data_IF_876821733785
#
_entry.id   IF_876821733785
#
_cell.length_a   1.000
_cell.length_b   1.000
_cell.length_c   1.000
_cell.angle_alpha   90.00
_cell.angle_beta   90.00
_cell.angle_gamma   90.00
#
_symmetry.space_group_name_H-M   'P 1'
#
loop_
_entity.id
_entity.type
_entity.pdbx_description
1 polymer ?
#
# COMPACT_ATOMS: atom_id res chain seq x y z
N UNK A 1 -38.97 -27.39 3.12
CA UNK A 1 -38.22 -26.84 3.88
C UNK A 1 -36.50 -26.40 3.15
N UNK A 2 -35.82 -27.78 2.98
CA UNK A 2 -34.76 -28.10 3.14
C UNK A 2 -33.83 -26.96 1.58
N UNK A 3 -34.63 -27.27 0.79
CA UNK A 3 -34.53 -26.49 -0.26
C UNK A 3 -33.79 -25.02 -0.57
N UNK A 4 -34.99 -24.54 0.19
CA UNK A 4 -34.91 -22.75 0.10
C UNK A 4 -33.70 -22.72 1.03
N UNK A 5 -33.18 -23.17 2.47
CA UNK A 5 -32.57 -23.23 3.36
C UNK A 5 -30.67 -23.62 2.68
N UNK A 6 -30.93 -24.36 1.48
CA UNK A 6 -29.62 -24.89 0.99
C UNK A 6 -29.31 -23.50 -0.39
N UNK A 7 -30.56 -23.04 -0.92
CA UNK A 7 -29.77 -22.15 -1.61
C UNK A 7 -29.46 -20.80 -1.29
N UNK A 8 -30.20 -20.67 0.09
CA UNK A 8 -29.55 -18.96 0.53
C UNK A 8 -28.14 -19.44 1.57
N UNK A 9 -27.77 -20.75 1.77
CA UNK A 9 -26.44 -20.97 2.55
C UNK A 9 -25.30 -20.89 0.87
N UNK A 10 -25.84 -21.27 -0.39
CA UNK A 10 -24.70 -21.23 -1.03
C UNK A 10 -24.88 -19.29 -1.86
N UNK A 11 -26.09 -18.75 -1.90
CA UNK A 11 -25.97 -17.30 -2.34
C UNK A 11 -25.21 -16.34 -0.88
N UNK A 12 -25.15 -16.64 0.05
CA UNK A 12 -24.06 -16.54 1.47
C UNK A 12 -22.76 -16.71 1.04
N UNK A 13 -22.36 -17.96 0.20
CA UNK A 13 -20.99 -18.75 0.31
C UNK A 13 -20.69 -17.61 -1.08
N UNK A 14 -20.96 -17.42 -2.51
CA UNK A 14 -20.85 -17.00 -3.56
C UNK A 14 -20.68 -15.52 -3.37
N UNK A 15 -21.45 -14.71 -2.38
CA UNK A 15 -21.36 -13.23 -2.07
C UNK A 15 -20.04 -13.16 -1.28
N UNK A 16 -20.03 -14.42 -0.26
CA UNK A 16 -18.51 -14.25 1.08
C UNK A 16 -17.31 -14.17 0.13
N UNK A 17 -17.53 -15.66 -0.84
CA UNK A 17 -16.09 -15.84 -1.26
C UNK A 17 -15.93 -14.35 -2.89
N UNK A 18 -16.59 -13.48 -3.21
CA UNK A 18 -16.40 -12.15 -3.88
C UNK A 18 -16.20 -11.19 -3.26
N UNK A 19 -16.56 -10.72 -2.29
CA UNK A 19 -15.81 -9.72 -1.06
C UNK A 19 -14.62 -9.89 -0.67
N UNK A 20 -14.67 -11.45 -0.53
CA UNK A 20 -12.95 -11.81 0.24
C UNK A 20 -12.28 -11.46 -1.33
N UNK A 21 -12.41 -11.76 -2.98
CA UNK A 21 -12.01 -11.56 -3.58
C UNK A 21 -11.57 -10.45 -4.28
N UNK A 22 -12.48 -9.33 -3.80
CA UNK A 22 -12.08 -7.78 -3.72
C UNK A 22 -11.03 -7.62 -2.85
N UNK A 23 -12.03 -7.67 -1.73
CA UNK A 23 -10.41 -7.31 -0.47
C UNK A 23 -9.45 -7.65 -0.59
N UNK A 24 -8.74 -8.98 -1.16
CA UNK A 24 -7.52 -9.59 -1.70
C UNK A 24 -6.91 -8.73 -2.60
N UNK A 25 -8.07 -8.24 -3.84
CA UNK A 25 -7.63 -7.74 -5.10
C UNK A 25 -6.90 -5.95 -4.92
N UNK A 26 -7.78 -5.26 -4.12
CA UNK A 26 -7.21 -3.99 -3.38
C UNK A 26 -6.51 -4.08 -2.60
N UNK A 27 -5.71 -5.17 -1.86
CA UNK A 27 -4.87 -5.42 -1.14
C UNK A 27 -3.78 -5.61 -1.77
N UNK A 28 -3.55 -6.42 -2.80
CA UNK A 28 -2.67 -6.61 -4.00
C UNK A 28 -2.33 -5.47 -4.63
N UNK A 29 -2.96 -4.63 -4.64
CA UNK A 29 -2.14 -3.53 -5.31
C UNK A 29 -1.83 -2.62 -4.28
N UNK A 30 -1.27 -2.88 -3.42
CA UNK A 30 -0.38 -2.21 -2.60
C UNK A 30 0.99 -2.20 -2.83
N UNK A 31 1.35 -0.79 -4.00
CA UNK A 31 2.46 0.75 -3.31
C UNK A 31 3.24 -0.66 -3.09
N UNK A 32 4.36 -1.48 -4.08
CA UNK A 32 5.62 -1.91 -3.66
C UNK A 32 6.45 -0.67 -4.51
N UNK A 33 7.98 -0.46 -4.17
CA UNK A 33 8.73 0.82 -5.22
C UNK A 33 8.81 -0.02 -6.54
N UNK A 34 8.36 0.88 -7.47
CA UNK A 34 8.14 0.57 -9.00
C UNK A 34 10.05 0.28 -9.43
N UNK A 35 10.89 0.94 -8.83
CA UNK A 35 12.21 0.75 -9.43
C UNK A 35 13.20 0.88 -9.40
N UNK A 36 13.60 1.60 -7.69
CA UNK A 36 14.69 1.41 -6.87
C UNK A 36 14.18 2.02 -5.36
N UNK A 37 15.47 1.31 -4.86
CA UNK A 37 15.66 1.52 -3.06
C UNK A 37 16.61 1.99 -3.21
N UNK A 38 17.10 2.95 -3.17
CA UNK A 38 18.29 3.35 -2.63
C UNK A 38 18.40 3.39 -0.83
N UNK A 39 19.23 3.09 -0.22
CA UNK A 39 19.67 3.23 0.80
C UNK A 39 21.32 3.57 1.11
N UNK A 40 20.92 5.11 2.29
CA UNK A 40 21.62 6.13 2.19
C UNK A 40 22.10 6.28 3.76
N UNK A 41 23.81 5.81 4.57
CA UNK A 41 23.34 5.88 6.03
C UNK A 41 21.77 5.07 6.27
N UNK A 42 21.20 5.80 7.72
CA UNK A 42 20.19 5.53 8.25
C UNK A 42 19.14 6.13 7.33
N UNK A 43 18.94 6.21 6.03
CA UNK A 43 17.62 6.96 5.18
C UNK A 43 17.49 5.48 4.43
N UNK A 44 16.28 5.69 3.90
CA UNK A 44 15.45 4.53 2.82
C UNK A 44 14.83 6.07 1.78
N UNK A 45 15.45 5.70 0.56
CA UNK A 45 14.74 6.49 -0.64
C UNK A 45 14.05 5.43 -1.49
N UNK A 46 12.79 5.37 -1.94
CA UNK A 46 11.78 4.54 -2.72
C UNK A 46 11.31 5.57 -4.08
N UNK A 47 11.42 4.87 -5.35
CA UNK A 47 10.42 5.69 -6.15
C UNK A 47 9.46 4.33 -6.77
N UNK A 48 8.29 4.91 -6.43
CA UNK A 48 7.34 4.45 -6.47
C UNK A 48 6.48 4.41 -7.77
N UNK A 49 5.67 4.01 -8.14
CA UNK A 49 4.47 3.65 -9.44
C UNK A 49 4.02 4.76 -9.73
N UNK A 50 4.21 5.26 -10.82
CA UNK A 50 3.50 7.42 -10.90
C UNK A 50 4.15 8.14 -10.16
N UNK A 51 5.54 7.82 -10.21
CA UNK A 51 6.57 8.93 -9.73
C UNK A 51 6.52 9.66 -8.41
N UNK A 52 5.75 8.82 -7.62
CA UNK A 52 5.89 9.45 -6.02
C UNK A 52 7.43 9.23 -5.81
N UNK A 53 8.17 9.76 -5.17
CA UNK A 53 9.26 9.09 -4.19
C UNK A 53 9.17 9.56 -2.55
N UNK A 54 9.35 8.63 -1.98
CA UNK A 54 9.23 8.33 -0.45
C UNK A 54 10.83 8.29 0.28
N UNK A 55 10.65 9.28 0.71
CA UNK A 55 11.86 9.28 1.56
C UNK A 55 11.43 8.88 3.30
N UNK A 56 12.07 7.65 3.86
CA UNK A 56 12.31 7.25 4.98
C UNK A 56 13.51 8.39 5.86
N UNK A 57 13.28 8.54 6.88
CA UNK A 57 14.14 9.40 8.06
C UNK A 57 13.13 9.67 8.77
N UNK A 58 13.99 10.32 10.12
CA UNK A 58 13.98 11.11 11.16
C UNK A 58 13.41 12.38 11.08
N UNK A 59 12.73 12.59 11.92
CA UNK A 59 12.04 13.83 11.88
C UNK A 59 13.14 15.66 11.97
N UNK A 60 14.15 15.06 13.02
CA UNK A 60 15.43 15.49 13.47
C UNK A 60 16.36 15.81 11.75
N UNK A 61 15.89 14.98 11.07
CA UNK A 61 16.59 14.93 9.50
C UNK A 61 15.93 15.70 8.15
N UNK A 62 14.67 16.51 8.58
CA UNK A 62 13.58 16.96 7.88
C UNK A 62 13.85 18.60 8.15
N UNK A 63 13.95 19.27 7.02
CA UNK A 63 14.04 20.72 7.58
C UNK A 63 13.10 21.69 6.28
N UNK A 64 12.36 22.31 6.64
CA UNK A 64 11.25 23.13 5.64
C UNK A 64 12.18 24.29 5.04
N UNK A 65 12.40 24.74 4.08
CA UNK A 65 13.30 25.79 3.17
C UNK A 65 12.36 25.95 2.13
N UNK A 66 11.50 27.38 1.98
CA UNK A 66 10.32 27.93 1.13
C UNK A 66 9.37 27.25 0.95
N UNK A 67 9.27 26.25 -0.29
CA UNK A 67 8.66 25.59 -1.21
C UNK A 67 9.41 24.39 -1.02
N UNK A 68 10.29 24.00 -0.65
CA UNK A 68 11.10 22.80 -0.59
C UNK A 68 11.30 22.12 0.79
N UNK A 69 11.45 20.67 1.25
CA UNK A 69 11.55 20.10 1.92
C UNK A 69 13.14 19.54 1.86
N UNK A 70 13.89 19.88 2.73
CA UNK A 70 15.33 19.06 2.46
C UNK A 70 15.06 18.29 4.04
N UNK A 71 16.08 17.00 3.05
CA UNK A 71 16.49 15.93 4.16
C UNK A 71 17.85 15.98 4.15
N UNK A 72 18.27 15.67 5.38
CA UNK A 72 19.74 15.39 5.46
C UNK A 72 19.96 13.75 5.01
N UNK A 73 21.26 14.03 4.18
CA UNK A 73 21.74 12.47 4.00
C UNK A 73 22.99 12.61 4.76
N UNK A 74 23.53 11.34 5.46
CA UNK A 74 24.51 11.46 5.87
C UNK A 74 25.43 10.61 4.83
#
# INVERSE_FOLDING_TARGET
MYRGIRAVLMAVLVVSSLWVGIGLGIASTERKPSAEVRSIGENRIEIWKGGVVVIWTTQENVTNWGDYIIVKGE
#
